data_IF_492932030630
#
_entry.id   IF_492932030630
#
_cell.length_a   1.000
_cell.length_b   1.000
_cell.length_c   1.000
_cell.angle_alpha   90.00
_cell.angle_beta   90.00
_cell.angle_gamma   90.00
#
_symmetry.space_group_name_H-M   'P 1'
#
loop_
_entity.id
_entity.type
_entity.pdbx_description
1 polymer ?
#
# COMPACT_ATOMS: atom_id res chain seq x y z
N UNK A 1 -8.65 -11.37 10.66
CA UNK A 1 -7.75 -10.82 9.43
C UNK A 1 -6.69 -11.76 9.00
N UNK A 2 -5.81 -12.32 9.66
CA UNK A 2 -4.83 -13.54 9.67
C UNK A 2 -5.73 -14.51 8.94
N UNK A 3 -7.01 -15.10 9.60
CA UNK A 3 -7.47 -16.28 9.24
C UNK A 3 -8.04 -16.09 7.36
N UNK A 4 -8.54 -14.70 7.26
CA UNK A 4 -8.94 -14.57 6.12
C UNK A 4 -7.93 -14.53 4.79
N UNK A 5 -6.43 -13.80 5.57
CA UNK A 5 -5.34 -14.10 4.36
C UNK A 5 -5.41 -15.31 4.25
N UNK A 6 -5.34 -16.54 5.03
CA UNK A 6 -4.71 -17.81 4.85
C UNK A 6 -5.66 -18.27 3.90
N UNK A 7 -7.18 -18.53 4.15
CA UNK A 7 -7.90 -18.29 3.10
C UNK A 7 -7.62 -18.05 1.80
N UNK A 8 -7.78 -17.02 1.76
CA UNK A 8 -7.86 -16.38 0.23
C UNK A 8 -6.17 -16.84 -0.15
N UNK A 9 -5.24 -16.98 0.33
CA UNK A 9 -3.88 -17.88 -0.12
C UNK A 9 -4.04 -19.13 -0.64
N UNK A 10 -4.78 -19.91 0.07
CA UNK A 10 -5.27 -20.87 0.08
C UNK A 10 -5.73 -21.28 -1.64
N UNK A 11 -7.00 -20.17 -1.46
CA UNK A 11 -7.35 -20.20 -2.77
C UNK A 11 -6.97 -19.65 -3.88
N UNK A 12 -6.06 -18.90 -3.86
CA UNK A 12 -5.00 -18.31 -5.28
C UNK A 12 -4.17 -19.65 -5.18
N UNK A 13 -3.55 -20.51 -4.39
CA UNK A 13 -2.63 -22.03 -4.68
C UNK A 13 -3.79 -22.69 -5.23
N UNK A 14 -4.82 -23.01 -5.30
CA UNK A 14 -5.65 -23.90 -5.81
C UNK A 14 -5.97 -23.67 -7.05
N UNK A 15 -6.25 -22.33 -7.60
CA UNK A 15 -6.64 -21.48 -8.43
C UNK A 15 -4.88 -21.78 -9.37
N UNK A 16 -3.82 -21.65 -8.89
CA UNK A 16 -2.96 -21.86 -9.57
C UNK A 16 -2.73 -23.05 -10.32
N UNK A 17 -2.62 -23.79 -9.42
CA UNK A 17 -2.37 -25.53 -9.44
C UNK A 17 -3.46 -26.08 -10.26
N UNK A 18 -4.19 -26.03 -10.46
CA UNK A 18 -5.78 -26.05 -10.87
C UNK A 18 -5.74 -25.55 -12.78
N UNK A 19 -5.19 -24.34 -12.66
CA UNK A 19 -4.98 -23.85 -14.12
C UNK A 19 -3.59 -23.41 -14.62
N UNK A 20 -2.60 -25.07 -14.49
CA UNK A 20 -1.67 -25.13 -15.07
C UNK A 20 -0.90 -25.49 -16.68
N UNK A 21 -2.19 -25.39 -17.02
CA UNK A 21 -2.57 -25.53 -18.91
C UNK A 21 -1.75 -24.22 -19.93
N UNK A 22 -0.80 -25.15 -20.11
CA UNK A 22 0.18 -24.26 -20.83
C UNK A 22 -0.79 -23.73 -22.32
N UNK A 23 -0.74 -22.28 -22.16
CA UNK A 23 -1.75 -21.23 -23.44
C UNK A 23 -0.11 -20.42 -23.82
N UNK A 24 -0.20 -20.00 -25.11
CA UNK A 24 0.69 -19.07 -25.53
C UNK A 24 0.33 -18.18 -25.17
N UNK A 25 1.01 -16.87 -24.68
CA UNK A 25 0.55 -15.57 -24.15
C UNK A 25 2.11 -14.51 -25.33
N UNK A 26 1.09 -13.25 -25.90
CA UNK A 26 1.69 -12.44 -26.89
C UNK A 26 1.47 -10.98 -25.83
N UNK A 27 2.60 -11.03 -25.62
CA UNK A 27 2.71 -9.66 -24.90
C UNK A 27 4.01 -8.27 -25.25
N UNK A 28 3.66 -7.26 -26.11
CA UNK A 28 4.19 -6.29 -26.18
C UNK A 28 5.20 -7.00 -27.35
N UNK A 29 5.01 -7.51 -28.04
CA UNK A 29 5.84 -8.59 -29.23
C UNK A 29 6.69 -9.84 -28.86
N UNK A 30 6.62 -9.90 -27.66
CA UNK A 30 6.89 -11.25 -27.26
C UNK A 30 6.07 -12.25 -27.09
N UNK A 31 6.42 -13.63 -27.42
CA UNK A 31 6.09 -15.20 -27.44
C UNK A 31 6.05 -15.64 -26.37
N UNK A 32 5.52 -16.25 -25.48
CA UNK A 32 6.13 -17.38 -24.23
C UNK A 32 4.66 -18.49 -24.19
N UNK A 33 5.70 -19.65 -24.13
CA UNK A 33 4.50 -20.62 -23.57
C UNK A 33 4.19 -20.93 -21.96
N UNK A 34 3.37 -20.72 -21.50
CA UNK A 34 2.91 -21.17 -19.89
C UNK A 34 1.94 -20.86 -18.93
N UNK A 35 1.59 -21.25 -18.00
CA UNK A 35 0.57 -20.64 -17.51
C UNK A 35 -0.41 -19.54 -17.11
N UNK A 36 -1.08 -19.08 -17.72
CA UNK A 36 -1.62 -17.96 -17.67
C UNK A 36 -1.71 -17.32 -16.20
N UNK A 37 -2.42 -18.27 -15.39
CA UNK A 37 -2.33 -18.30 -14.19
C UNK A 37 -0.92 -17.31 -13.61
N UNK A 38 -0.24 -18.19 -14.07
CA UNK A 38 1.05 -17.49 -13.34
C UNK A 38 1.19 -16.21 -13.82
N UNK A 39 1.50 -15.56 -15.09
CA UNK A 39 1.62 -14.23 -15.35
C UNK A 39 0.41 -13.79 -14.61
N UNK A 40 -0.76 -13.73 -14.69
CA UNK A 40 -1.57 -13.02 -13.69
C UNK A 40 -1.64 -12.20 -11.82
N UNK A 41 -0.65 -13.93 -11.59
CA UNK A 41 -0.50 -13.17 -10.19
C UNK A 41 0.54 -12.95 -10.37
N UNK A 42 1.80 -12.58 -11.16
CA UNK A 42 2.64 -12.06 -10.84
C UNK A 42 2.46 -10.56 -11.60
N UNK A 43 1.59 -10.53 -12.67
CA UNK A 43 1.12 -9.08 -12.67
C UNK A 43 0.63 -8.31 -11.19
N UNK A 44 -0.36 -9.19 -10.85
CA UNK A 44 -0.67 -8.69 -9.61
C UNK A 44 0.21 -8.49 -8.31
N UNK A 45 1.30 -9.49 -8.31
CA UNK A 45 2.32 -9.43 -6.84
C UNK A 45 3.11 -7.91 -7.61
N UNK A 46 3.44 -7.58 -9.11
CA UNK A 46 4.39 -6.31 -9.17
C UNK A 46 3.08 -5.17 -8.94
N UNK A 47 1.53 -5.08 -9.24
CA UNK A 47 0.82 -4.00 -9.04
C UNK A 47 1.18 -3.87 -7.18
N UNK A 48 0.93 -5.04 -6.59
CA UNK A 48 0.69 -4.25 -4.46
C UNK A 48 2.73 -4.09 -4.65
N UNK A 49 3.25 -5.05 -4.62
CA UNK A 49 4.30 -3.99 -4.63
C UNK A 49 4.89 -2.81 -5.08
N UNK A 50 4.50 -2.51 -6.44
CA UNK A 50 4.50 -1.11 -6.91
C UNK A 50 3.87 0.50 -5.71
N UNK A 51 2.35 -0.40 -5.37
CA UNK A 51 1.54 0.55 -4.90
C UNK A 51 1.87 1.18 -3.24
N UNK A 52 2.29 -0.41 -2.79
CA UNK A 52 3.14 -0.23 -1.65
C UNK A 52 4.32 0.60 -1.34
N UNK A 53 5.05 0.39 -2.42
CA UNK A 53 6.21 1.46 -2.09
C UNK A 53 5.86 2.99 -2.22
N UNK A 54 4.92 3.56 -3.18
CA UNK A 54 4.20 4.57 -2.70
C UNK A 54 3.42 4.59 -1.60
N UNK A 55 3.21 4.29 -1.16
CA UNK A 55 2.05 4.13 0.11
C UNK A 55 3.21 4.22 1.18
N UNK A 56 4.37 3.89 0.95
CA UNK A 56 5.37 3.38 2.06
C UNK A 56 6.16 5.41 2.11
N UNK A 57 6.42 5.57 1.18
CA UNK A 57 7.26 6.78 0.73
C UNK A 57 5.92 8.02 1.50
N UNK A 58 5.01 8.03 1.15
CA UNK A 58 3.95 8.72 1.88
C UNK A 58 3.54 9.01 3.16
N UNK A 59 3.78 7.66 3.52
CA UNK A 59 3.52 7.32 5.01
C UNK A 59 4.82 7.96 5.82
N UNK A 60 6.10 7.80 4.97
CA UNK A 60 7.09 8.56 5.84
C UNK A 60 7.33 9.89 5.95
N UNK A 61 6.78 10.48 4.63
CA UNK A 61 6.40 12.10 4.85
C UNK A 61 5.50 12.34 5.83
N UNK A 62 4.12 11.59 6.42
CA UNK A 62 2.97 12.17 6.58
C UNK A 62 3.75 12.06 8.09
N UNK A 63 4.78 10.98 8.22
CA UNK A 63 5.09 10.95 10.35
C UNK A 63 6.10 11.55 10.37
N UNK A 64 6.99 12.16 8.94
CA UNK A 64 7.42 13.49 9.00
C UNK A 64 7.28 14.76 9.63
N UNK A 65 6.07 14.76 8.63
CA UNK A 65 5.19 16.14 9.23
C UNK A 65 4.19 16.21 10.24
N UNK A 66 3.90 14.59 10.93
CA UNK A 66 3.37 15.16 12.02
C UNK A 66 4.35 15.03 13.04
N UNK A 67 5.92 15.09 12.74
CA UNK A 67 6.27 15.34 14.06
C UNK A 67 7.08 16.81 13.86
N UNK A 68 6.99 17.37 12.84
CA UNK A 68 6.99 18.91 12.89
C UNK A 68 6.58 19.66 13.56
N UNK A 69 5.14 18.92 13.38
CA UNK A 69 4.08 19.90 13.72
C UNK A 69 4.04 19.81 15.01
N UNK A 70 3.95 18.78 15.44
CA UNK A 70 4.24 18.57 17.25
C UNK A 70 5.18 19.44 18.18
N UNK A 71 6.64 19.19 16.92
CA UNK A 71 7.43 20.00 17.92
C UNK A 71 7.17 21.66 17.68
N UNK A 72 5.92 21.88 16.56
CA UNK A 72 5.18 23.70 16.76
C UNK A 72 4.87 23.84 17.82
N UNK A 73 4.16 22.68 17.92
CA UNK A 73 2.94 23.13 19.28
C UNK A 73 3.48 23.17 20.06
N UNK A 74 5.05 22.09 20.56
CA UNK A 74 5.34 21.73 21.79
C UNK A 74 6.33 23.74 21.65
N UNK A 75 6.66 24.41 20.97
CA UNK A 75 7.50 25.72 21.24
C UNK A 75 6.26 26.58 20.70
N UNK A 76 5.18 26.46 21.04
CA UNK A 76 3.93 27.33 21.06
C UNK A 76 3.87 27.92 22.49
N UNK A 77 4.15 29.50 22.80
CA UNK A 77 3.73 29.30 24.34
C UNK A 77 2.45 29.00 24.73
N UNK A 78 1.51 28.81 25.81
CA UNK A 78 -0.03 28.10 26.54
C UNK A 78 -0.04 29.66 25.70
N UNK A 79 -1.10 29.34 25.16
CA UNK A 79 -2.48 30.58 24.53
C UNK A 79 -2.16 31.29 26.04
N UNK A 80 -2.08 32.67 26.19
CA UNK A 80 -2.28 33.94 26.59
C UNK A 80 -3.97 33.66 27.10
N UNK A 81 -4.40 33.57 27.90
CA UNK A 81 -6.24 33.61 28.27
C UNK A 81 -6.05 35.02 27.59
N UNK A 82 -6.92 35.32 26.63
CA UNK A 82 -7.68 36.46 26.63
C UNK A 82 -7.60 37.61 27.56
N UNK A 83 -6.99 38.14 28.27
CA UNK A 83 -7.65 38.71 29.25
C UNK A 83 -7.67 39.78 29.09
N UNK A 84 -8.08 40.53 27.66
CA UNK A 84 -7.88 41.97 26.89
C UNK A 84 -8.91 42.08 26.18
N UNK A 85 -10.11 41.10 26.47
CA UNK A 85 -11.69 41.27 25.91
C UNK A 85 -13.03 41.87 26.93
N UNK A 86 -12.55 41.98 28.23
CA UNK A 86 -13.24 42.43 29.61
C UNK A 86 -12.85 43.42 30.20
N UNK A 87 -11.71 44.50 29.93
CA UNK A 87 -11.32 45.92 30.57
C UNK A 87 -11.32 47.06 29.72
N UNK A 88 -12.79 47.36 29.28
CA UNK A 88 -13.00 49.22 28.96
C UNK A 88 -13.34 49.08 27.25
#
# INVERSE_FOLDING_TARGET
MYLLLVLVGAAVAVFAVQNISPVVIRFLGWQIEGALSLVVLLSILVGIVLTSLVGLIRHWRLRSRIRQLENRLARLPPEQPRADQTSR
#
